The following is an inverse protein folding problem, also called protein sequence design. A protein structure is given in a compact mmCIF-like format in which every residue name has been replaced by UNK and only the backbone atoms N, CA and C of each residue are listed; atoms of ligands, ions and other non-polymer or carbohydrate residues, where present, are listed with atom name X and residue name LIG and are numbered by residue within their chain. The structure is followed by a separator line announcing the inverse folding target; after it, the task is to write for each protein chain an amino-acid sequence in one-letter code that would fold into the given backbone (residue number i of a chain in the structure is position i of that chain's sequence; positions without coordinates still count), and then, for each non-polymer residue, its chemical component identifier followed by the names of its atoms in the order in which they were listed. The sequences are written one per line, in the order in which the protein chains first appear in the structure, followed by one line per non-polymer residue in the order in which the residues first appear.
data_IF_449297411225
#
_entry.id   IF_449297411225
#
_cell.length_a   1.000
_cell.length_b   1.000
_cell.length_c   1.000
_cell.angle_alpha   90.00
_cell.angle_beta   90.00
_cell.angle_gamma   90.00
#
_symmetry.space_group_name_H-M   'P 1'
#
loop_
_entity.id
_entity.type
_entity.pdbx_description
1 polymer ?
#
# COMPACT_ATOMS: atom_id res chain seq x y z
N UNK A 1 -101.96 72.17 -75.13
CA UNK A 1 -100.65 71.92 -74.50
C UNK A 1 -100.38 71.62 -73.13
N UNK A 2 -101.18 71.27 -72.30
CA UNK A 2 -100.86 70.74 -71.01
C UNK A 2 -101.00 69.16 -70.54
N UNK A 3 -102.31 68.29 -71.42
CA UNK A 3 -101.51 67.20 -71.32
C UNK A 3 -100.71 66.50 -71.63
N UNK A 4 -99.45 66.66 -72.61
CA UNK A 4 -98.67 66.23 -72.92
C UNK A 4 -97.90 65.91 -72.22
N UNK A 5 -97.34 67.78 -71.31
CA UNK A 5 -96.45 67.44 -70.04
C UNK A 5 -96.34 66.40 -69.47
N UNK A 6 -97.74 66.63 -68.58
CA UNK A 6 -98.03 65.24 -67.67
C UNK A 6 -97.52 64.23 -67.77
N UNK A 7 -97.96 63.51 -69.25
CA UNK A 7 -97.73 62.34 -69.50
C UNK A 7 -96.45 62.08 -69.66
N UNK A 8 -95.79 63.17 -69.85
CA UNK A 8 -94.09 63.31 -69.71
C UNK A 8 -93.23 62.68 -68.90
N UNK A 9 -94.04 63.66 -67.81
CA UNK A 9 -93.41 63.77 -66.35
C UNK A 9 -93.73 62.31 -65.36
N UNK A 10 -94.79 61.43 -65.63
CA UNK A 10 -95.38 60.37 -65.41
C UNK A 10 -94.31 59.22 -65.19
N UNK A 11 -93.79 59.48 -67.35
CA UNK A 11 -93.18 58.33 -67.52
C UNK A 11 -92.09 58.43 -67.29
N UNK A 12 -91.12 59.90 -67.01
CA UNK A 12 -89.93 60.04 -66.68
C UNK A 12 -90.01 59.30 -64.92
N UNK A 13 -90.99 59.66 -64.41
CA UNK A 13 -90.69 59.33 -63.14
C UNK A 13 -90.99 57.59 -62.63
N UNK A 14 -91.87 57.07 -63.86
CA UNK A 14 -91.91 55.57 -63.52
C UNK A 14 -90.53 54.92 -64.05
N UNK A 15 -90.06 55.28 -65.05
CA UNK A 15 -88.27 54.97 -65.87
C UNK A 15 -87.52 55.77 -64.58
N UNK A 16 -87.41 56.43 -63.63
CA UNK A 16 -86.96 56.97 -62.90
C UNK A 16 -86.72 55.95 -61.54
N UNK A 17 -87.97 55.49 -60.91
CA UNK A 17 -88.00 54.68 -60.20
C UNK A 17 -87.78 52.96 -60.72
N UNK A 18 -88.06 53.11 -61.68
CA UNK A 18 -87.82 51.71 -62.33
C UNK A 18 -85.86 51.13 -62.57
N UNK A 19 -85.40 52.24 -63.06
CA UNK A 19 -84.40 52.26 -62.98
C UNK A 19 -83.49 52.36 -61.62
N UNK A 20 -84.26 53.47 -60.77
CA UNK A 20 -83.50 53.85 -59.33
C UNK A 20 -83.34 52.15 -58.38
N UNK A 21 -84.80 51.25 -58.75
CA UNK A 21 -84.70 49.78 -58.05
C UNK A 21 -83.91 48.90 -59.09
N UNK A 22 -84.00 48.58 -60.36
CA UNK A 22 -83.01 48.48 -60.98
C UNK A 22 -81.30 48.27 -60.69
N UNK A 23 -81.13 49.69 -60.41
CA UNK A 23 -79.66 50.05 -60.37
C UNK A 23 -79.26 49.41 -58.45
N UNK A 24 -80.06 49.93 -57.71
CA UNK A 24 -80.17 49.23 -56.68
C UNK A 24 -80.38 47.80 -56.16
N UNK A 25 -81.64 47.02 -56.90
CA UNK A 25 -80.91 45.89 -57.18
C UNK A 25 -79.82 45.25 -57.40
N UNK A 26 -79.18 45.39 -58.50
CA UNK A 26 -78.05 45.09 -59.53
C UNK A 26 -76.78 45.99 -58.62
N UNK A 27 -76.70 46.81 -57.97
CA UNK A 27 -75.39 47.37 -56.58
C UNK A 27 -75.87 46.39 -55.53
N UNK A 28 -77.14 45.84 -55.01
CA UNK A 28 -76.90 45.42 -53.51
C UNK A 28 -76.86 43.85 -54.38
N UNK A 29 -77.07 43.29 -55.34
CA UNK A 29 -77.04 42.07 -55.47
C UNK A 29 -75.67 41.62 -55.69
N UNK A 30 -74.45 42.00 -56.17
CA UNK A 30 -73.47 41.99 -56.10
C UNK A 30 -72.40 42.31 -54.73
N UNK A 31 -72.87 42.99 -54.07
CA UNK A 31 -72.82 42.76 -52.46
C UNK A 31 -72.91 41.77 -51.78
N UNK A 32 -74.07 41.20 -52.06
CA UNK A 32 -74.81 40.27 -51.10
C UNK A 32 -73.92 38.67 -51.94
N UNK A 33 -73.67 38.81 -53.36
CA UNK A 33 -72.90 37.63 -53.64
C UNK A 33 -71.34 37.72 -53.18
N UNK A 34 -71.18 38.92 -53.07
CA UNK A 34 -69.75 39.14 -52.43
C UNK A 34 -69.93 38.63 -50.92
N UNK A 35 -70.21 39.08 -50.09
CA UNK A 35 -70.99 38.56 -48.77
C UNK A 35 -70.61 37.55 -49.00
N UNK A 36 -71.16 36.10 -49.58
CA UNK A 36 -71.94 35.15 -49.14
C UNK A 36 -70.92 34.21 -49.88
N UNK A 37 -70.17 34.60 -51.12
CA UNK A 37 -68.43 34.32 -50.97
C UNK A 37 -67.86 34.27 -49.47
N UNK A 38 -67.68 35.50 -49.08
CA UNK A 38 -67.00 35.49 -48.11
C UNK A 38 -67.06 35.08 -46.89
N UNK A 39 -68.62 34.84 -46.27
CA UNK A 39 -69.08 33.87 -45.51
C UNK A 39 -68.83 32.54 -45.77
N UNK A 40 -68.76 31.52 -46.83
CA UNK A 40 -68.46 30.54 -47.41
C UNK A 40 -66.98 29.93 -46.88
N UNK A 41 -66.15 31.11 -47.22
CA UNK A 41 -64.63 31.27 -47.37
C UNK A 41 -64.44 31.34 -45.56
N UNK A 42 -64.91 32.25 -44.77
CA UNK A 42 -64.76 32.43 -43.27
C UNK A 42 -65.54 30.90 -42.93
N UNK A 43 -66.31 30.33 -43.12
CA UNK A 43 -66.64 29.09 -42.77
C UNK A 43 -65.71 27.61 -43.51
N UNK A 44 -65.18 27.96 -44.21
CA UNK A 44 -64.06 26.68 -44.52
C UNK A 44 -62.72 27.18 -43.85
N UNK A 45 -62.14 28.10 -43.35
CA UNK A 45 -61.42 28.76 -42.44
C UNK A 45 -61.82 28.18 -41.02
N UNK A 46 -62.92 28.66 -40.96
CA UNK A 46 -63.38 27.56 -39.33
C UNK A 46 -63.24 26.08 -39.30
N UNK A 47 -63.43 25.78 -40.18
CA UNK A 47 -63.40 23.89 -40.25
C UNK A 47 -62.56 23.97 -40.28
N UNK A 48 -61.22 24.52 -41.27
CA UNK A 48 -60.03 24.01 -40.96
C UNK A 48 -58.56 24.40 -39.73
N UNK A 49 -59.75 25.48 -39.21
CA UNK A 49 -58.75 25.63 -37.94
C UNK A 49 -59.20 24.82 -36.57
N UNK A 50 -60.76 24.07 -37.06
CA UNK A 50 -61.42 23.15 -35.84
C UNK A 50 -60.21 22.16 -36.29
N UNK A 51 -59.77 21.44 -37.12
CA UNK A 51 -59.25 20.35 -37.32
C UNK A 51 -57.58 20.53 -36.65
N UNK A 52 -56.95 21.61 -36.78
CA UNK A 52 -55.63 21.97 -36.14
C UNK A 52 -55.72 22.67 -34.72
N UNK A 53 -57.18 22.66 -34.14
CA UNK A 53 -57.01 22.79 -32.96
C UNK A 53 -57.41 21.47 -32.36
N UNK A 54 -58.07 20.57 -32.83
CA UNK A 54 -58.04 19.06 -32.23
C UNK A 54 -56.77 18.36 -32.22
N UNK A 55 -55.63 18.51 -33.70
CA UNK A 55 -54.25 17.88 -33.88
C UNK A 55 -53.82 18.27 -32.93
N UNK A 56 -53.62 19.84 -32.83
CA UNK A 56 -52.95 20.34 -31.56
C UNK A 56 -53.06 19.99 -29.60
N UNK A 57 -54.48 19.59 -29.36
CA UNK A 57 -54.65 19.20 -28.51
C UNK A 57 -54.49 17.74 -27.97
N UNK A 58 -54.71 16.92 -29.47
CA UNK A 58 -53.72 15.19 -29.48
C UNK A 58 -52.32 16.05 -28.78
N UNK A 59 -51.28 16.35 -29.83
CA UNK A 59 -49.99 16.36 -29.22
C UNK A 59 -50.06 16.91 -28.29
N UNK A 60 -50.93 17.90 -27.52
CA UNK A 60 -50.46 18.66 -26.29
C UNK A 60 -50.42 17.34 -24.95
N UNK A 61 -51.76 16.71 -25.18
CA UNK A 61 -51.88 15.32 -24.95
C UNK A 61 -51.14 14.58 -24.67
N UNK A 62 -50.31 14.27 -25.92
CA UNK A 62 -48.99 13.22 -25.76
C UNK A 62 -47.97 13.92 -25.06
N UNK A 63 -47.82 15.28 -25.57
CA UNK A 63 -46.58 15.78 -24.80
C UNK A 63 -46.54 15.67 -23.19
N UNK A 64 -47.23 16.02 -22.41
CA UNK A 64 -48.27 16.26 -21.14
C UNK A 64 -47.86 14.34 -20.56
N UNK A 65 -48.47 13.26 -21.67
CA UNK A 65 -47.99 11.81 -20.66
C UNK A 65 -46.71 11.83 -20.76
N UNK A 66 -45.46 12.24 -21.85
CA UNK A 66 -44.19 12.10 -22.47
C UNK A 66 -43.42 12.88 -20.90
N UNK A 67 -44.17 13.97 -20.74
CA UNK A 67 -43.71 14.72 -19.54
C UNK A 67 -43.43 13.93 -17.97
N UNK A 68 -44.74 13.55 -17.67
CA UNK A 68 -45.31 12.95 -16.83
C UNK A 68 -44.32 11.71 -16.43
N UNK A 69 -44.09 10.74 -17.54
CA UNK A 69 -42.85 9.43 -17.47
C UNK A 69 -41.64 10.16 -17.28
N UNK A 70 -41.11 11.30 -17.78
CA UNK A 70 -39.62 11.58 -17.88
C UNK A 70 -39.27 12.03 -16.39
N UNK A 71 -40.39 12.56 -15.46
CA UNK A 71 -40.54 13.43 -14.58
C UNK A 71 -40.55 11.86 -13.54
N UNK A 72 -41.22 10.79 -13.60
CA UNK A 72 -41.28 9.73 -12.76
C UNK A 72 -39.40 8.86 -12.96
N UNK A 73 -39.07 8.83 -14.58
CA UNK A 73 -37.47 8.25 -14.47
C UNK A 73 -36.80 9.49 -14.19
N UNK A 74 -36.95 10.37 -13.27
CA UNK A 74 -36.12 11.36 -12.69
C UNK A 74 -36.12 11.21 -11.26
N UNK A 75 -37.19 11.25 -11.11
CA UNK A 75 -37.62 10.51 -9.43
C UNK A 75 -36.45 9.32 -9.15
N UNK A 76 -36.54 8.35 -10.35
CA UNK A 76 -35.90 7.19 -9.72
C UNK A 76 -34.50 7.15 -9.98
N UNK A 77 -34.34 7.99 -11.08
CA UNK A 77 -32.82 8.02 -11.08
C UNK A 77 -31.90 9.26 -9.95
N UNK A 78 -32.91 9.65 -9.55
CA UNK A 78 -32.34 10.61 -8.08
C UNK A 78 -32.17 9.88 -6.83
N UNK A 79 -33.47 9.20 -6.99
CA UNK A 79 -33.00 8.20 -5.65
C UNK A 79 -31.98 6.55 -5.74
N UNK A 80 -31.97 6.48 -7.25
CA UNK A 80 -30.44 5.58 -7.24
C UNK A 80 -28.97 6.50 -7.00
N UNK A 81 -28.82 7.35 -7.63
CA UNK A 81 -28.17 8.33 -7.40
C UNK A 81 -27.75 8.19 -5.91
N UNK A 82 -28.82 8.92 -5.25
CA UNK A 82 -28.46 9.26 -3.58
C UNK A 82 -28.13 7.04 -2.75
N UNK A 83 -28.78 6.55 -3.08
CA UNK A 83 -28.69 4.97 -2.65
C UNK A 83 -26.79 4.80 -2.71
N UNK A 84 -26.27 4.94 -4.56
CA UNK A 84 -25.19 4.59 -4.58
C UNK A 84 -24.43 5.81 -4.09
N UNK A 85 -24.42 6.98 -3.84
CA UNK A 85 -23.76 8.10 -3.14
C UNK A 85 -23.49 7.61 -1.83
N UNK A 86 -24.24 6.73 -1.08
CA UNK A 86 -24.20 6.70 0.54
C UNK A 86 -23.56 4.86 0.27
N UNK A 87 -24.06 4.77 -0.63
CA UNK A 87 -22.73 3.08 -0.46
C UNK A 87 -21.11 3.66 -0.44
N UNK A 88 -20.67 4.70 -1.69
CA UNK A 88 -19.52 4.97 -2.10
C UNK A 88 -19.21 5.27 -0.67
N UNK A 89 -19.68 6.88 0.54
CA UNK A 89 -19.01 6.83 1.59
C UNK A 89 -19.37 6.47 2.37
N UNK A 90 -19.61 4.79 2.51
CA UNK A 90 -19.84 3.67 3.31
C UNK A 90 -18.58 2.89 3.00
N UNK A 91 -18.40 2.53 1.89
CA UNK A 91 -16.83 2.00 1.44
C UNK A 91 -15.80 2.64 1.53
N UNK A 92 -16.28 3.75 1.39
CA UNK A 92 -14.73 4.91 2.06
C UNK A 92 -14.17 4.66 3.17
N UNK A 93 -15.36 4.96 3.98
CA UNK A 93 -15.28 4.77 5.18
C UNK A 93 -14.47 3.39 5.80
N UNK A 94 -14.82 2.11 5.47
CA UNK A 94 -14.63 0.95 5.58
C UNK A 94 -13.23 0.58 5.07
N UNK A 95 -13.14 1.49 3.77
CA UNK A 95 -11.33 1.25 3.80
C UNK A 95 -10.35 1.95 4.27
N UNK A 96 -11.29 3.18 4.66
CA UNK A 96 -10.34 3.83 5.70
C UNK A 96 -9.79 3.30 7.20
N UNK A 97 -11.02 3.26 7.61
CA UNK A 97 -10.82 1.83 8.66
C UNK A 97 -9.73 0.50 9.24
N UNK A 98 -9.67 0.33 7.76
CA UNK A 98 -9.18 -1.04 7.30
C UNK A 98 -7.80 -0.45 7.26
N UNK A 99 -7.64 0.72 6.17
CA UNK A 99 -6.14 1.20 5.98
C UNK A 99 -5.32 1.20 7.24
N UNK A 100 -5.98 2.10 8.17
CA UNK A 100 -5.51 2.63 9.10
C UNK A 100 -5.33 1.39 10.37
N UNK A 101 -6.35 0.38 10.10
CA UNK A 101 -6.35 -0.98 11.37
C UNK A 101 -5.00 -1.87 10.50
N UNK A 102 -4.62 -1.39 8.91
CA UNK A 102 -4.16 -2.89 8.75
C UNK A 102 -2.19 -2.26 8.38
N UNK A 103 -2.68 -0.81 8.10
CA UNK A 103 -1.07 -0.29 7.13
C UNK A 103 -0.29 1.05 7.94
N UNK A 104 -0.96 1.54 9.20
CA UNK A 104 -0.54 2.24 9.73
C UNK A 104 -0.09 2.01 10.90
N UNK A 105 0.90 0.79 10.86
CA UNK A 105 1.72 0.23 11.63
C UNK A 105 1.92 1.79 12.34
N UNK A 106 1.69 1.34 13.91
CA UNK A 106 1.95 2.34 15.07
C UNK A 106 3.34 1.83 15.42
N UNK A 107 4.24 0.62 14.88
CA UNK A 107 5.09 0.26 15.36
C UNK A 107 6.63 1.31 14.44
N UNK A 108 7.75 1.42 15.83
CA UNK A 108 8.71 2.24 15.03
C UNK A 108 10.00 1.61 15.21
N UNK A 109 11.07 1.61 14.40
CA UNK A 109 12.38 1.05 14.11
C UNK A 109 13.00 1.34 15.44
N UNK A 110 13.43 0.58 16.13
CA UNK A 110 14.37 0.84 17.23
C UNK A 110 15.65 1.64 16.92
N UNK A 111 16.53 2.11 17.63
CA UNK A 111 18.02 2.48 17.63
C UNK A 111 18.67 1.04 18.16
N UNK A 112 19.98 0.55 17.82
CA UNK A 112 20.57 -0.31 18.46
C UNK A 112 20.76 -0.93 20.13
N UNK A 113 20.83 0.20 20.33
CA UNK A 113 21.10 0.12 22.02
C UNK A 113 19.57 0.12 22.36
N UNK A 114 18.62 0.04 22.40
CA UNK A 114 17.04 -0.35 22.44
C UNK A 114 17.06 -1.44 22.31
N UNK A 115 17.44 -1.95 21.02
CA UNK A 115 17.13 -3.48 20.23
C UNK A 115 17.81 -3.75 20.93
N UNK A 116 19.70 -3.93 21.57
CA UNK A 116 20.19 -4.82 22.99
C UNK A 116 19.28 -4.46 23.79
N UNK A 117 18.79 -3.60 24.51
CA UNK A 117 18.30 -3.64 25.96
C UNK A 117 16.51 -4.89 25.81
N UNK A 118 16.33 -4.56 24.54
CA UNK A 118 14.75 -5.88 24.52
C UNK A 118 15.40 -7.27 24.24
N UNK A 119 16.35 -7.40 23.40
CA UNK A 119 17.02 -8.62 23.16
C UNK A 119 17.24 -9.57 25.04
N UNK A 120 17.78 -8.49 25.72
CA UNK A 120 18.39 -9.13 27.07
C UNK A 120 17.49 -9.27 28.20
N UNK A 121 16.17 -8.60 27.88
CA UNK A 121 15.30 -8.66 28.81
C UNK A 121 13.72 -8.96 28.45
N UNK A 122 13.87 -9.62 27.01
CA UNK A 122 13.29 -11.06 26.57
C UNK A 122 13.72 -12.03 27.11
N UNK A 123 13.07 -13.21 27.12
CA UNK A 123 13.26 -14.76 27.70
C UNK A 123 13.10 -15.62 26.54
N UNK A 124 12.62 -15.26 25.46
CA UNK A 124 11.98 -16.03 24.27
C UNK A 124 13.28 -17.28 23.94
N UNK A 125 14.36 -16.74 24.40
CA UNK A 125 15.77 -17.52 24.10
C UNK A 125 16.18 -18.77 25.05
N UNK A 126 15.08 -18.32 26.04
CA UNK A 126 15.56 -19.14 27.18
C UNK A 126 14.06 -20.62 27.26
N UNK A 127 13.15 -19.86 26.41
CA UNK A 127 11.89 -21.42 25.62
C UNK A 127 13.23 -22.76 25.33
N UNK A 128 12.49 -23.77 26.00
CA UNK A 128 13.00 -25.03 25.59
C UNK A 128 12.52 -25.57 23.75
N UNK A 129 13.59 -25.44 23.04
CA UNK A 129 13.39 -25.75 21.71
C UNK A 129 12.64 -27.20 21.56
N UNK A 130 11.85 -27.63 21.33
CA UNK A 130 10.67 -28.61 21.03
C UNK A 130 10.57 -28.71 19.57
N UNK A 131 11.07 -29.90 18.54
CA UNK A 131 10.95 -30.30 17.66
C UNK A 131 9.07 -30.67 17.42
N UNK A 132 9.17 -29.71 16.37
CA UNK A 132 7.15 -30.18 16.02
C UNK A 132 6.29 -29.32 16.93
N UNK A 133 6.67 -29.13 17.70
CA UNK A 133 5.87 -28.06 19.23
C UNK A 133 6.27 -26.37 18.85
N UNK A 134 7.70 -26.20 19.59
CA UNK A 134 8.46 -24.78 19.59
C UNK A 134 9.70 -24.67 19.09
N UNK A 135 9.63 -25.11 17.70
CA UNK A 135 11.17 -24.60 16.69
C UNK A 135 11.30 -23.62 16.53
N UNK A 136 12.14 -23.07 15.63
CA UNK A 136 12.45 -21.71 15.24
C UNK A 136 11.40 -20.61 14.77
N UNK A 137 10.23 -21.29 13.87
CA UNK A 137 8.90 -20.62 13.77
C UNK A 137 8.73 -20.28 15.33
N UNK A 138 8.15 -21.01 16.06
CA UNK A 138 7.81 -20.64 17.93
C UNK A 138 8.52 -19.57 18.47
N UNK A 139 9.70 -19.54 17.98
CA UNK A 139 10.68 -18.49 18.86
C UNK A 139 10.58 -17.48 17.88
N UNK A 140 10.49 -17.62 16.18
CA UNK A 140 10.84 -15.86 15.62
C UNK A 140 9.61 -15.45 15.87
N UNK A 141 8.56 -16.00 16.03
CA UNK A 141 6.91 -15.69 15.69
C UNK A 141 6.56 -15.02 17.24
N UNK A 142 7.49 -15.55 18.31
CA UNK A 142 7.09 -14.90 19.72
C UNK A 142 8.06 -13.86 20.19
N UNK A 143 9.06 -13.60 19.76
CA UNK A 143 9.35 -12.09 19.94
C UNK A 143 9.16 -11.55 19.12
N UNK A 144 8.67 -11.75 18.01
CA UNK A 144 7.83 -10.52 17.30
C UNK A 144 6.85 -9.89 17.69
N UNK A 145 6.55 -10.72 18.41
CA UNK A 145 5.33 -10.43 19.31
C UNK A 145 5.82 -9.73 20.85
N UNK A 146 6.13 -10.09 21.27
CA UNK A 146 7.19 -9.15 22.29
C UNK A 146 6.93 -7.85 21.79
N UNK A 147 8.48 -8.34 20.47
CA UNK A 147 8.83 -6.41 20.02
C UNK A 147 7.51 -5.60 19.77
N UNK A 148 6.39 -6.43 19.02
CA UNK A 148 5.14 -5.54 18.93
C UNK A 148 4.18 -5.14 20.26
N UNK A 149 4.70 -5.63 21.55
CA UNK A 149 4.25 -4.93 22.78
C UNK A 149 4.77 -3.71 23.37
N UNK A 150 6.18 -4.03 22.42
CA UNK A 150 7.11 -2.75 22.88
C UNK A 150 7.02 -1.59 21.99
N UNK A 151 6.06 -1.79 21.07
CA UNK A 151 5.93 -0.78 19.88
C UNK A 151 7.07 -0.79 18.74
N UNK A 152 7.81 -2.12 18.91
CA UNK A 152 9.56 -1.92 17.82
C UNK A 152 8.68 -3.08 16.65
N UNK A 153 8.84 -2.33 15.50
CA UNK A 153 8.89 -2.86 14.09
C UNK A 153 9.70 -3.79 14.31
N UNK A 154 9.41 -4.95 13.54
CA UNK A 154 9.99 -6.51 13.62
C UNK A 154 9.84 -7.30 12.55
N UNK A 155 10.69 -7.99 11.59
CA UNK A 155 9.55 -8.69 10.86
C UNK A 155 10.19 -10.29 11.37
N UNK A 156 9.41 -10.85 10.71
CA UNK A 156 9.86 -12.69 10.56
C UNK A 156 10.42 -13.33 9.43
N UNK A 157 11.65 -13.43 9.56
CA UNK A 157 12.78 -14.22 8.21
C UNK A 157 12.16 -15.56 8.00
N UNK A 158 12.32 -15.74 7.17
CA UNK A 158 11.94 -17.71 6.77
C UNK A 158 14.20 -17.34 5.87
N UNK A 159 14.32 -18.22 5.83
CA UNK A 159 15.90 -18.81 5.40
C UNK A 159 15.98 -20.19 4.68
N UNK A 160 15.92 -20.81 3.55
CA UNK A 160 15.80 -21.49 2.79
C UNK A 160 17.74 -21.72 2.92
N UNK A 161 18.10 -22.82 2.93
CA UNK A 161 19.48 -23.46 2.41
C UNK A 161 19.43 -24.51 1.37
N UNK A 162 20.12 -23.79 0.77
CA UNK A 162 20.83 -24.83 -0.47
C UNK A 162 20.95 -26.29 -0.29
N UNK A 163 21.12 -27.09 0.70
CA UNK A 163 21.01 -28.58 1.51
C UNK A 163 20.44 -28.28 3.00
N UNK A 164 19.65 -29.56 3.49
CA UNK A 164 19.02 -28.91 4.71
C UNK A 164 17.38 -28.86 4.95
N UNK A 165 17.15 -28.31 6.34
CA UNK A 165 15.92 -27.90 6.24
C UNK A 165 16.05 -26.35 6.71
N UNK A 166 15.03 -25.47 6.26
CA UNK A 166 14.96 -23.78 6.54
C UNK A 166 15.14 -23.67 8.16
N UNK A 167 15.28 -22.36 8.10
CA UNK A 167 15.43 -21.33 9.33
C UNK A 167 14.84 -20.60 9.54
N UNK A 168 14.08 -20.30 10.90
CA UNK A 168 13.03 -18.92 10.90
C UNK A 168 13.67 -18.03 12.00
N UNK A 169 14.04 -17.02 11.68
CA UNK A 169 14.82 -15.85 12.46
C UNK A 169 14.12 -14.52 12.37
N UNK A 170 14.25 -13.37 13.19
CA UNK A 170 13.77 -11.48 13.34
C UNK A 170 14.43 -10.83 12.57
N UNK A 171 13.76 -9.77 11.96
CA UNK A 171 15.22 -9.09 11.19
C UNK A 171 14.29 -7.43 12.15
N UNK A 172 15.10 -6.52 12.39
CA UNK A 172 14.73 -5.57 12.88
C UNK A 172 15.22 -4.34 12.24
N UNK A 173 14.74 -3.07 11.50
CA UNK A 173 15.28 -2.22 10.69
C UNK A 173 15.63 -1.36 12.06
N UNK A 174 16.72 -0.71 12.15
CA UNK A 174 17.70 0.17 13.00
C UNK A 174 17.13 1.47 12.46
N UNK A 175 17.20 2.88 13.11
CA UNK A 175 17.24 3.95 12.62
C UNK A 175 19.35 4.29 12.77
N UNK A 176 19.51 3.73 13.14
CA UNK A 176 20.96 4.24 13.35
C UNK A 176 22.22 2.65 13.00
N UNK A 177 21.97 1.83 12.70
CA UNK A 177 22.69 0.56 12.41
C UNK A 177 22.31 0.06 10.93
N UNK A 178 21.30 0.74 10.36
CA UNK A 178 20.63 -0.23 9.63
C UNK A 178 19.81 -1.63 9.90
N UNK A 179 19.91 -2.79 9.12
CA UNK A 179 19.08 -4.13 8.73
C UNK A 179 20.05 -4.80 10.07
N UNK A 180 19.37 -5.43 10.97
CA UNK A 180 19.71 -6.43 11.72
C UNK A 180 18.93 -7.97 11.97
N UNK A 181 19.72 -9.13 11.35
CA UNK A 181 19.06 -10.29 11.52
C UNK A 181 19.32 -10.64 13.31
N UNK A 182 18.43 -11.08 14.04
CA UNK A 182 18.44 -11.95 14.87
C UNK A 182 18.07 -13.18 15.32
N UNK A 183 18.88 -13.82 15.37
CA UNK A 183 18.10 -15.55 15.98
C UNK A 183 18.15 -15.47 17.20
N UNK A 184 16.92 -15.72 18.25
CA UNK A 184 17.22 -15.97 19.23
C UNK A 184 16.99 -17.48 19.63
N UNK A 185 17.22 -18.25 18.74
CA UNK A 185 16.62 -19.90 18.98
C UNK A 185 17.62 -20.11 19.98
N UNK A 186 17.05 -20.55 20.71
CA UNK A 186 18.02 -21.04 22.37
C UNK A 186 18.95 -19.87 23.16
N UNK A 187 19.64 -18.57 22.16
CA UNK A 187 20.32 -18.13 22.89
C UNK A 187 20.31 -16.46 21.80
N UNK A 188 20.49 -15.33 22.46
CA UNK A 188 20.52 -14.02 22.31
C UNK A 188 21.43 -14.02 20.97
N UNK A 189 21.06 -14.21 19.71
CA UNK A 189 22.46 -13.73 18.70
C UNK A 189 22.11 -13.02 17.51
N UNK A 190 23.22 -12.31 16.79
CA UNK A 190 23.20 -11.35 15.77
C UNK A 190 23.25 -12.93 14.54
N UNK A 191 22.19 -13.03 13.63
CA UNK A 191 22.75 -13.71 12.19
C UNK A 191 23.18 -12.95 11.17
N UNK A 192 24.25 -13.62 10.67
CA UNK A 192 24.79 -12.87 9.59
C UNK A 192 24.37 -13.92 8.12
N UNK A 193 23.31 -12.95 7.24
CA UNK A 193 22.63 -14.01 6.10
C UNK A 193 23.02 -13.03 4.94
N UNK A 194 23.72 -14.32 4.05
CA UNK A 194 23.71 -13.85 2.51
C UNK A 194 23.38 -14.67 1.42
N UNK A 195 23.01 -14.68 0.38
CA UNK A 195 23.12 -15.70 -0.26
C UNK A 195 23.88 -16.25 -1.22
N UNK A 196 23.98 -16.92 -0.92
CA UNK A 196 25.52 -18.41 -1.27
C UNK A 196 26.63 -18.24 -0.57
N UNK A 197 26.69 -17.81 0.70
CA UNK A 197 27.44 -18.05 1.97
C UNK A 197 26.55 -18.44 2.97
N UNK A 198 27.31 -19.19 3.53
CA UNK A 198 26.65 -19.93 5.12
C UNK A 198 25.99 -18.96 5.84
N UNK A 199 25.15 -19.57 6.25
CA UNK A 199 24.45 -18.47 7.50
C UNK A 199 25.66 -19.02 8.52
N UNK A 200 25.75 -17.65 9.90
CA UNK A 200 26.11 -17.74 10.54
C UNK A 200 25.48 -17.23 11.79
N UNK A 201 26.26 -17.14 13.11
CA UNK A 201 25.58 -16.03 14.16
C UNK A 201 26.79 -16.04 14.81
N UNK A 202 26.55 -14.64 15.86
CA UNK A 202 27.52 -14.35 16.82
C UNK A 202 26.43 -14.05 18.16
N UNK A 203 27.48 -14.46 19.20
CA UNK A 203 26.81 -13.83 20.42
C UNK A 203 26.25 -12.46 20.35
N UNK A 204 25.43 -12.03 21.02
CA UNK A 204 24.93 -10.80 21.14
C UNK A 204 25.90 -9.73 22.04
N UNK A 205 26.77 -10.22 22.85
CA UNK A 205 27.58 -9.53 23.53
C UNK A 205 29.05 -9.40 22.76
N UNK A 206 29.46 -10.71 21.37
CA UNK A 206 30.61 -10.59 21.00
C UNK A 206 30.38 -9.63 19.99
N UNK A 207 29.52 -9.22 19.31
CA UNK A 207 29.11 -8.09 18.41
C UNK A 207 30.00 -7.06 18.85
N UNK A 208 31.65 -6.70 18.73
CA UNK A 208 32.18 -5.21 18.64
C UNK A 208 32.48 -4.61 17.36
N UNK A 209 31.95 -3.39 17.47
CA UNK A 209 33.03 -2.57 16.29
C UNK A 209 34.61 -2.73 16.15
N UNK A 210 34.75 -2.64 17.19
CA UNK A 210 36.50 -2.84 18.14
C UNK A 210 37.07 -4.00 18.39
N UNK A 211 37.86 -4.55 18.19
CA UNK A 211 38.03 -5.73 18.51
C UNK A 211 39.48 -5.85 18.23
N UNK A 212 40.36 -7.26 18.77
CA UNK A 212 41.65 -7.61 18.78
C UNK A 212 42.12 -7.91 17.47
N UNK A 213 43.10 -7.85 17.09
CA UNK A 213 43.47 -7.69 15.50
C UNK A 213 44.52 -9.05 16.07
N UNK A 214 43.84 -9.99 14.80
CA UNK A 214 44.72 -11.43 14.87
C UNK A 214 45.27 -11.60 13.27
N UNK A 215 45.69 -10.27 12.64
CA UNK A 215 46.30 -10.30 12.00
C UNK A 215 47.68 -11.04 11.74
N UNK A 216 48.19 -11.11 13.01
CA UNK A 216 49.87 -11.80 13.23
C UNK A 216 50.03 -12.86 12.99
N UNK A 217 50.83 -13.71 13.80
CA UNK A 217 51.05 -14.88 13.80
C UNK A 217 51.11 -15.62 14.97
N UNK A 218 49.96 -16.32 14.78
CA UNK A 218 49.59 -17.40 16.14
C UNK A 218 50.39 -17.73 17.27
N UNK A 219 51.65 -18.03 16.43
CA UNK A 219 52.99 -18.47 17.43
C UNK A 219 53.52 -17.61 18.38
N UNK A 220 52.87 -16.35 17.88
CA UNK A 220 53.61 -15.66 18.34
C UNK A 220 52.55 -14.68 19.67
N UNK A 221 51.63 -15.22 19.35
CA UNK A 221 50.44 -14.46 20.30
C UNK A 221 50.56 -13.92 21.74
N UNK A 222 51.53 -13.45 22.06
CA UNK A 222 52.37 -13.48 23.53
C UNK A 222 52.80 -11.59 23.29
N UNK A 223 52.90 -11.17 22.26
CA UNK A 223 53.15 -9.62 22.52
C UNK A 223 51.92 -8.72 22.79
N UNK A 224 52.25 -7.19 23.35
CA UNK A 224 51.18 -6.51 23.43
C UNK A 224 49.79 -6.80 22.04
N UNK A 225 48.87 -6.72 22.61
CA UNK A 225 47.73 -6.50 22.11
C UNK A 225 47.17 -5.83 21.57
N UNK A 226 47.23 -5.61 19.53
CA UNK A 226 46.88 -4.57 18.99
C UNK A 226 45.28 -4.51 18.84
N UNK A 227 44.53 -3.36 18.73
CA UNK A 227 42.72 -3.77 18.25
C UNK A 227 42.91 -2.96 16.78
N UNK A 228 42.02 -3.05 16.09
CA UNK A 228 41.06 -3.25 14.55
C UNK A 228 39.96 -2.47 15.55
N UNK A 229 39.37 -1.55 13.83
CA UNK A 229 37.90 -1.53 14.06
C UNK A 229 37.53 -1.79 12.59
N UNK A 230 35.88 -2.55 12.73
CA UNK A 230 35.02 -2.59 11.61
C UNK A 230 34.44 -1.46 11.28
N UNK A 231 33.78 -1.18 10.11
CA UNK A 231 32.90 0.40 9.98
C UNK A 231 31.28 -0.37 10.15
N UNK A 232 30.86 -1.74 10.04
CA UNK A 232 29.64 -1.98 10.14
C UNK A 232 30.00 -3.62 10.71
N UNK A 233 29.75 -3.72 12.03
CA UNK A 233 29.59 -5.03 12.96
C UNK A 233 28.60 -5.89 12.17
N UNK A 234 27.35 -5.73 11.75
CA UNK A 234 26.34 -5.93 11.31
C UNK A 234 26.37 -6.85 9.53
N UNK A 235 27.59 -6.44 8.99
CA UNK A 235 27.68 -6.63 7.52
C UNK A 235 28.27 -8.45 7.51
N UNK A 236 28.32 -9.00 6.76
CA UNK A 236 28.98 -10.35 6.40
C UNK A 236 29.81 -10.34 6.45
N UNK A 237 30.72 -9.34 5.72
CA UNK A 237 32.25 -9.36 5.48
C UNK A 237 32.72 -9.27 7.00
N UNK A 238 31.69 -8.40 8.35
CA UNK A 238 32.19 -8.46 9.83
C UNK A 238 32.15 -9.89 9.71
N UNK A 239 31.17 -10.82 9.97
CA UNK A 239 30.99 -12.52 9.85
C UNK A 239 32.32 -13.11 9.68
N UNK A 240 32.87 -12.81 8.51
CA UNK A 240 34.05 -13.44 7.43
C UNK A 240 35.34 -13.02 8.79
N UNK A 241 35.38 -11.82 8.76
CA UNK A 241 36.55 -11.24 9.70
C UNK A 241 36.42 -12.04 10.89
N UNK A 242 35.31 -12.11 11.95
CA UNK A 242 35.11 -12.67 12.83
C UNK A 242 35.61 -14.33 12.55
N UNK A 243 35.31 -14.83 11.62
CA UNK A 243 35.73 -16.48 11.52
C UNK A 243 37.01 -16.89 11.09
N UNK A 244 38.12 -15.89 10.69
CA UNK A 244 39.27 -15.70 10.80
C UNK A 244 39.82 -15.97 12.30
N UNK A 245 39.37 -14.88 12.85
CA UNK A 245 39.90 -14.54 14.31
C UNK A 245 39.47 -15.29 14.89
N UNK A 246 38.44 -16.31 14.89
CA UNK A 246 38.30 -18.16 15.31
C UNK A 246 38.90 -19.19 15.25
N UNK A 247 39.45 -19.12 14.18
CA UNK A 247 40.63 -19.98 13.36
C UNK A 247 42.05 -19.52 13.48
N UNK A 248 42.26 -18.03 14.07
CA UNK A 248 43.26 -17.89 14.40
C UNK A 248 43.58 -18.37 15.74
N UNK A 249 42.57 -17.92 16.68
CA UNK A 249 42.23 -18.13 18.53
C UNK A 249 42.75 -19.89 18.44
N UNK A 250 41.63 -20.36 17.83
CA UNK A 250 42.09 -22.27 17.53
C UNK A 250 43.73 -22.68 17.09
N UNK A 251 44.02 -21.80 16.93
CA UNK A 251 45.69 -22.01 16.04
C UNK A 251 46.82 -21.43 17.20
N UNK A 252 46.33 -20.62 17.30
CA UNK A 252 46.98 -19.84 18.97
C UNK A 252 47.42 -21.14 20.11
N UNK A 253 45.85 -21.09 20.55
CA UNK A 253 45.73 -22.79 21.44
C UNK A 253 46.23 -23.71 20.94
N UNK A 254 46.61 -24.32 20.20
CA UNK A 254 47.46 -25.24 19.42
C UNK A 254 48.93 -24.85 19.81
N UNK A 255 49.39 -23.76 19.11
CA UNK A 255 50.57 -23.34 19.30
C UNK A 255 51.20 -23.17 20.85
N UNK A 256 50.33 -22.30 21.64
CA UNK A 256 50.37 -22.13 23.29
C UNK A 256 51.01 -23.65 23.57
N UNK A 257 49.91 -24.97 23.54
CA UNK A 257 49.67 -25.90 23.67
C UNK A 257 50.93 -26.63 23.91
N UNK A 258 52.00 -26.76 22.43
CA UNK A 258 53.09 -26.88 22.29
C UNK A 258 54.19 -26.01 22.59
N UNK A 259 54.41 -24.90 22.93
CA UNK A 259 55.24 -23.99 23.59
C UNK A 259 55.26 -24.56 25.23
N UNK A 260 53.99 -24.67 25.83
CA UNK A 260 54.25 -25.06 27.23
C UNK A 260 54.91 -26.39 27.19
N UNK A 261 54.50 -27.72 26.29
CA UNK A 261 54.81 -28.75 26.23
C UNK A 261 56.89 -28.57 26.40
N UNK A 262 56.94 -27.59 25.46
CA UNK A 262 58.57 -27.83 25.07
C UNK A 262 59.05 -26.63 26.38
N UNK A 263 58.30 -26.12 27.09
CA UNK A 263 58.65 -25.00 27.98
C UNK A 263 59.14 -26.20 29.54
N UNK A 264 58.21 -27.14 29.62
CA UNK A 264 57.95 -27.74 30.50
C UNK A 264 59.19 -29.26 30.56
N UNK A 265 59.22 -28.99 29.12
CA UNK A 265 60.77 -30.28 29.14
C UNK A 265 62.05 -29.58 29.29
N UNK A 266 62.04 -28.09 29.77
CA UNK A 266 63.20 -27.34 29.73
C UNK A 266 64.32 -27.30 28.65
N UNK A 267 63.23 -26.87 27.23
CA UNK A 267 64.20 -26.31 25.77
C UNK A 267 64.62 -24.94 25.49
N UNK A 268 64.22 -23.92 26.57
CA UNK A 268 64.73 -22.83 26.67
C UNK A 268 64.26 -22.16 25.41
N UNK A 269 63.08 -22.43 25.01
CA UNK A 269 62.79 -21.38 23.65
C UNK A 269 61.56 -20.59 24.45
N UNK A 270 61.62 -20.61 25.26
CA UNK A 270 60.17 -19.90 25.77
C UNK A 270 60.52 -19.45 27.11
N UNK A 271 60.48 -17.58 27.65
CA UNK A 271 60.47 -17.90 28.70
C UNK A 271 59.04 -17.74 29.79
N UNK A 272 59.09 -17.88 30.78
CA UNK A 272 57.43 -18.25 31.97
C UNK A 272 56.87 -16.88 31.38
N UNK A 273 57.16 -15.59 31.38
CA UNK A 273 56.66 -14.36 31.49
C UNK A 273 56.08 -14.70 29.13
N UNK A 274 56.40 -15.01 28.62
CA UNK A 274 56.12 -15.24 27.14
C UNK A 274 54.98 -15.93 27.58
N UNK A 275 54.91 -17.10 27.97
CA UNK A 275 53.88 -18.35 28.37
C UNK A 275 52.68 -17.72 29.07
N UNK A 276 53.17 -16.53 30.01
CA UNK A 276 51.94 -16.03 30.83
C UNK A 276 51.55 -15.18 30.00
N UNK A 277 51.71 -14.15 29.25
CA UNK A 277 51.18 -13.09 28.32
C UNK A 277 50.58 -13.84 27.56
N UNK A 278 51.16 -14.93 26.81
CA UNK A 278 50.29 -15.96 25.76
C UNK A 278 48.91 -16.21 26.11
N UNK A 279 49.23 -16.53 27.78
CA UNK A 279 47.55 -17.43 28.41
C UNK A 279 46.57 -16.20 28.58
N UNK A 280 46.94 -14.87 28.74
CA UNK A 280 46.62 -13.54 28.85
C UNK A 280 45.62 -13.19 27.62
N UNK A 281 46.77 -13.57 26.67
CA UNK A 281 46.05 -13.00 25.40
C UNK A 281 44.90 -13.74 24.92
N UNK A 282 44.97 -15.39 24.98
CA UNK A 282 44.24 -16.18 24.83
C UNK A 282 43.15 -15.89 25.45
N UNK A 283 43.02 -16.07 26.66
CA UNK A 283 41.59 -15.50 27.66
C UNK A 283 40.93 -14.31 26.94
N UNK A 284 41.66 -12.91 27.06
CA UNK A 284 41.44 -12.13 26.20
C UNK A 284 40.67 -12.19 25.30
N UNK A 285 40.97 -12.84 24.03
CA UNK A 285 40.42 -13.18 22.86
C UNK A 285 39.52 -14.33 22.67
N UNK A 286 39.11 -15.31 23.81
CA UNK A 286 38.05 -16.10 24.23
C UNK A 286 36.67 -15.18 24.84
N UNK A 287 37.27 -14.35 25.56
CA UNK A 287 36.12 -13.52 26.29
C UNK A 287 35.35 -12.70 25.06
N UNK A 288 36.11 -12.28 24.05
CA UNK A 288 35.34 -11.23 22.96
C UNK A 288 34.87 -11.89 21.97
N UNK A 289 35.40 -13.52 21.85
CA UNK A 289 34.81 -14.05 20.37
C UNK A 289 33.71 -14.77 21.24
N UNK A 290 33.34 -14.96 22.90
CA UNK A 290 32.06 -15.49 23.03
C UNK A 290 32.12 -17.03 22.69
N UNK A 291 30.83 -17.00 22.88
CA UNK A 291 30.22 -18.98 22.70
C UNK A 291 30.25 -18.63 20.94
N UNK A 292 31.02 -19.66 20.46
CA UNK A 292 31.75 -20.08 19.28
C UNK A 292 30.24 -21.03 18.83
N UNK A 293 29.71 -20.64 17.13
CA UNK A 293 29.09 -21.34 16.96
C UNK A 293 29.72 -21.83 15.25
N UNK A 294 29.19 -23.27 15.35
CA UNK A 294 29.49 -23.28 13.81
C UNK A 294 28.49 -23.13 12.98
N UNK A 295 29.10 -22.88 11.07
CA UNK A 295 28.32 -22.28 10.27
C UNK A 295 27.40 -23.20 10.08
N UNK A 296 25.95 -23.01 9.34
CA UNK A 296 25.16 -23.77 9.28
C UNK A 296 24.73 -23.53 7.66
N UNK A 297 23.83 -24.00 6.70
CA UNK A 297 24.26 -24.50 5.57
C UNK A 297 24.22 -23.20 4.46
N UNK A 298 24.44 -23.22 3.22
CA UNK A 298 24.84 -21.51 2.54
C UNK A 298 23.17 -21.10 2.09
N UNK A 299 23.07 -19.97 2.21
CA UNK A 299 21.69 -19.68 2.09
C UNK A 299 21.35 -19.58 0.78
N UNK A 300 20.32 -19.98 0.23
CA UNK A 300 19.52 -19.71 -1.08
C UNK A 300 18.66 -18.83 -1.37
N UNK A 301 17.99 -18.57 -0.13
CA UNK A 301 16.94 -17.61 -0.35
C UNK A 301 16.60 -16.73 1.01
N UNK A 302 16.48 -15.68 1.20
CA UNK A 302 15.54 -14.72 2.76
C UNK A 302 14.21 -13.88 2.15
N UNK A 303 13.38 -14.33 2.58
CA UNK A 303 11.60 -14.03 2.69
C UNK A 303 11.59 -12.95 3.95
N UNK A 304 11.35 -11.98 3.95
CA UNK A 304 11.25 -10.77 5.11
C UNK A 304 9.52 -10.10 5.19
N UNK A 305 8.87 -10.79 6.30
CA UNK A 305 7.58 -10.45 6.56
C UNK A 305 7.32 -9.37 7.76
N UNK A 306 7.45 -8.13 7.05
CA UNK A 306 7.13 -7.22 8.17
C UNK A 306 5.93 -7.03 9.03
N UNK A 307 5.46 -6.62 10.17
CA UNK A 307 4.75 -6.25 11.14
C UNK A 307 4.63 -4.40 10.71
#
# INVERSE_FOLDING_TARGET
MKQRLFVSVIVCLLIGIVAGYGVGYLSYGDQISRLKSDLNEAQKRISEYKEEIAALNFQISTLESNRSLLEEKIGLLEKELNETTQCLIKLQTEYENLFNATLKSTLRNPTWEELKSFLKQDETDKIEYKLDEFDCTGFAITLRDHARDLSYRCAFVEIAFAEGEGHALNAFQTVDRGLIFVDDTGKDTIAYVQIGQPYGVIGLNAVKSRYIDCSGDPTEFWGPLNYTTHPDPFSYDYYVAYQKRVKFYKASVDAYNEAVKEYNRGGGTYSYSQIQSWYENLEALSEELGILYEPLGTVQSIEMYWN
#
